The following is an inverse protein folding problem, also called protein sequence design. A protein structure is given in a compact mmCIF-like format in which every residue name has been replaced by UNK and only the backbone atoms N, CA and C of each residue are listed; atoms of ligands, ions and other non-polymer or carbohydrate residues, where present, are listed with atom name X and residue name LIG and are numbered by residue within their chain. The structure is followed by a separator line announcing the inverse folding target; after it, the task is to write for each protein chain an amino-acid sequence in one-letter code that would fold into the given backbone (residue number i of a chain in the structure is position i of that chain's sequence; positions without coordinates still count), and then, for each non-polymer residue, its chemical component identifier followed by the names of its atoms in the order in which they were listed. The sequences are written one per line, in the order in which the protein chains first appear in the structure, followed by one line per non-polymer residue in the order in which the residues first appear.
data_IF_653509725402
#
_entry.id   IF_653509725402
#
_cell.length_a   1.000
_cell.length_b   1.000
_cell.length_c   1.000
_cell.angle_alpha   90.00
_cell.angle_beta   90.00
_cell.angle_gamma   90.00
#
_symmetry.space_group_name_H-M   'P 1'
#
loop_
_entity.id
_entity.type
_entity.pdbx_description
1 polymer ?
#
# COMPACT_ATOMS: atom_id res chain seq x y z
N UNK A 1 17.44 82.23 -15.58
CA UNK A 1 18.46 81.32 -15.93
C UNK A 1 17.51 80.50 -14.88
N UNK A 2 16.86 79.66 -14.86
CA UNK A 2 16.14 78.72 -14.56
C UNK A 2 17.14 76.83 -14.85
N UNK A 3 17.51 76.31 -13.48
CA UNK A 3 17.55 75.19 -13.98
C UNK A 3 16.77 74.41 -13.57
N UNK A 4 16.02 73.14 -14.55
CA UNK A 4 15.35 72.02 -14.43
C UNK A 4 16.05 71.09 -14.75
N UNK A 5 16.15 70.24 -12.73
CA UNK A 5 16.50 69.11 -12.45
C UNK A 5 14.97 68.45 -13.26
N UNK A 6 15.33 67.23 -14.18
CA UNK A 6 15.17 66.25 -14.35
C UNK A 6 15.41 64.91 -13.91
N UNK A 7 14.31 64.57 -12.78
CA UNK A 7 14.67 63.33 -12.03
C UNK A 7 14.34 62.40 -12.85
N UNK A 8 15.63 61.26 -12.85
CA UNK A 8 15.95 60.35 -13.58
C UNK A 8 15.19 59.07 -12.18
N UNK A 9 13.96 58.79 -12.71
CA UNK A 9 13.33 57.67 -12.20
C UNK A 9 14.01 56.14 -12.12
N UNK A 10 14.58 55.72 -11.23
CA UNK A 10 14.92 54.58 -10.77
C UNK A 10 13.82 53.53 -11.18
N UNK A 11 14.53 52.78 -12.19
CA UNK A 11 13.39 51.59 -12.42
C UNK A 11 13.30 50.18 -12.02
N UNK A 12 12.32 50.07 -11.66
CA UNK A 12 12.17 48.63 -10.21
C UNK A 12 12.15 47.76 -11.08
N UNK A 13 13.08 47.14 -10.20
CA UNK A 13 13.69 45.79 -10.36
C UNK A 13 12.73 44.85 -9.70
N UNK A 14 12.50 44.25 -11.19
CA UNK A 14 10.84 43.10 -10.73
C UNK A 14 11.55 42.30 -9.94
N UNK A 15 11.44 41.78 -8.73
CA UNK A 15 12.08 40.94 -8.27
C UNK A 15 10.94 39.60 -8.63
N UNK A 16 11.66 38.58 -9.64
CA UNK A 16 11.18 37.93 -10.15
C UNK A 16 11.22 36.72 -8.86
N UNK A 17 10.05 36.13 -8.76
CA UNK A 17 10.16 35.18 -7.36
C UNK A 17 10.56 33.65 -8.76
N UNK A 18 11.53 33.34 -7.94
CA UNK A 18 12.52 31.78 -8.99
C UNK A 18 11.06 30.64 -8.29
N UNK A 19 10.12 30.60 -8.73
CA UNK A 19 8.99 29.14 -8.18
C UNK A 19 10.23 28.20 -8.55
N UNK A 20 9.88 27.48 -7.76
CA UNK A 20 11.10 25.95 -7.49
C UNK A 20 9.78 24.90 -7.27
N UNK A 21 10.18 24.47 -8.82
CA UNK A 21 8.82 23.07 -8.76
C UNK A 21 9.41 22.00 -7.77
N UNK A 22 8.57 21.30 -6.85
CA UNK A 22 8.94 19.92 -6.10
C UNK A 22 8.45 18.86 -6.67
N UNK A 23 9.68 18.12 -6.82
CA UNK A 23 9.18 16.51 -7.52
C UNK A 23 9.45 15.32 -6.52
N UNK A 24 8.65 14.53 -6.48
CA UNK A 24 8.80 13.59 -5.93
C UNK A 24 8.74 11.90 -6.77
N UNK A 25 9.69 11.07 -6.34
CA UNK A 25 9.96 10.30 -7.41
C UNK A 25 10.66 8.98 -6.26
N UNK A 26 10.41 7.65 -6.86
CA UNK A 26 10.71 6.39 -6.10
C UNK A 26 11.94 6.32 -6.44
N UNK A 27 12.73 5.56 -6.27
CA UNK A 27 14.27 5.08 -6.33
C UNK A 27 14.35 3.76 -7.61
N UNK A 28 14.98 3.93 -8.35
CA UNK A 28 15.00 2.94 -9.55
C UNK A 28 14.11 3.86 -10.36
N UNK A 29 13.27 4.61 -10.60
CA UNK A 29 12.00 4.95 -11.57
C UNK A 29 13.25 5.93 -12.58
N UNK A 30 12.85 6.96 -13.18
CA UNK A 30 13.34 8.25 -13.86
C UNK A 30 12.46 9.31 -13.60
N UNK A 31 13.10 10.49 -13.58
CA UNK A 31 12.03 11.81 -13.52
C UNK A 31 12.81 12.64 -14.91
N UNK A 32 12.19 13.47 -15.32
CA UNK A 32 12.24 14.14 -16.67
C UNK A 32 12.11 15.37 -16.08
N UNK A 33 12.85 16.84 -16.15
CA UNK A 33 12.76 17.91 -15.84
C UNK A 33 12.34 19.14 -16.86
N UNK A 34 11.35 19.16 -17.27
CA UNK A 34 10.94 19.98 -18.43
C UNK A 34 11.78 21.57 -18.22
N UNK A 35 12.49 21.64 -19.26
CA UNK A 35 12.66 23.19 -19.69
C UNK A 35 11.19 24.50 -20.24
N UNK A 36 10.46 23.56 -20.45
CA UNK A 36 9.42 24.35 -21.11
C UNK A 36 9.82 24.86 -22.76
N UNK A 37 10.53 24.77 -23.01
CA UNK A 37 11.02 24.53 -24.16
C UNK A 37 10.70 24.29 -25.49
N UNK A 38 9.78 24.65 -27.09
CA UNK A 38 9.20 23.92 -27.81
C UNK A 38 10.08 23.24 -28.61
N UNK A 39 11.04 23.92 -29.20
CA UNK A 39 12.62 23.88 -29.67
C UNK A 39 13.45 24.60 -29.64
N UNK A 40 14.39 23.95 -29.60
CA UNK A 40 16.27 24.67 -29.80
C UNK A 40 16.28 25.19 -30.74
N UNK A 41 16.78 26.86 -30.56
CA UNK A 41 17.26 27.16 -31.87
C UNK A 41 18.71 27.45 -31.74
N UNK A 42 18.95 27.90 -33.06
CA UNK A 42 20.74 27.92 -33.14
C UNK A 42 20.82 28.58 -32.35
N UNK A 43 20.99 29.81 -31.57
CA UNK A 43 21.09 30.92 -30.50
C UNK A 43 21.27 30.68 -29.42
N UNK A 44 20.29 29.24 -28.78
CA UNK A 44 19.73 29.15 -27.74
C UNK A 44 21.18 28.21 -26.80
N UNK A 45 20.91 28.66 -25.83
CA UNK A 45 22.25 28.40 -24.94
C UNK A 45 21.55 27.42 -23.22
N UNK A 46 21.19 26.28 -23.39
CA UNK A 46 20.70 25.53 -22.08
C UNK A 46 21.48 24.81 -21.24
N UNK A 47 21.89 25.50 -20.03
CA UNK A 47 22.68 24.89 -18.88
C UNK A 47 22.00 24.05 -18.17
N UNK A 48 22.66 22.93 -17.53
CA UNK A 48 21.62 22.30 -16.46
C UNK A 48 22.97 21.94 -15.49
N UNK A 49 22.48 22.74 -14.30
CA UNK A 49 23.32 22.48 -13.29
C UNK A 49 22.28 21.73 -12.01
N UNK A 50 23.15 21.38 -10.97
CA UNK A 50 23.12 20.81 -9.59
C UNK A 50 23.60 21.27 -8.71
N UNK A 51 22.85 21.23 -7.50
CA UNK A 51 23.35 22.10 -6.18
C UNK A 51 22.91 20.93 -5.39
N UNK A 52 23.96 20.47 -4.43
CA UNK A 52 23.49 19.83 -3.28
C UNK A 52 24.43 20.51 -1.97
N UNK A 53 24.36 20.69 -1.03
CA UNK A 53 24.78 21.38 0.23
C UNK A 53 25.90 22.13 0.06
N UNK A 54 27.09 21.75 -0.50
CA UNK A 54 27.74 22.58 -0.74
C UNK A 54 28.69 22.51 -2.18
N UNK A 55 27.88 21.99 -2.94
CA UNK A 55 28.57 22.03 -4.33
C UNK A 55 27.58 22.07 -5.66
N UNK A 56 27.61 23.02 -6.44
CA UNK A 56 27.24 23.14 -7.76
C UNK A 56 27.71 22.17 -8.95
N UNK A 57 27.70 21.52 -9.93
CA UNK A 57 27.63 21.04 -10.54
C UNK A 57 27.20 20.74 -11.89
N UNK A 58 28.14 20.97 -13.20
CA UNK A 58 27.06 21.14 -14.06
C UNK A 58 26.84 19.74 -14.64
N UNK A 59 25.70 19.62 -15.49
CA UNK A 59 25.26 18.32 -15.49
C UNK A 59 25.10 18.32 -17.10
N UNK A 60 24.51 19.19 -17.78
CA UNK A 60 24.92 19.24 -19.07
C UNK A 60 25.01 20.43 -19.57
N UNK A 61 24.77 20.45 -20.79
CA UNK A 61 25.20 22.15 -21.75
C UNK A 61 24.64 21.27 -23.45
N UNK A 62 23.61 22.63 -23.80
CA UNK A 62 23.79 22.92 -25.31
C UNK A 62 23.67 24.07 -25.61
N UNK A 63 24.38 23.95 -26.47
CA UNK A 63 24.84 25.32 -27.03
C UNK A 63 24.93 25.23 -28.76
N UNK A 64 24.22 25.88 -29.31
CA UNK A 64 24.31 25.73 -30.77
C UNK A 64 24.14 24.49 -31.30
N UNK A 65 22.37 23.80 -30.27
CA UNK A 65 22.24 22.27 -30.85
C UNK A 65 23.51 21.65 -30.27
N UNK A 66 24.64 21.62 -30.09
CA UNK A 66 25.44 21.14 -29.99
C UNK A 66 25.46 20.39 -28.50
N UNK A 67 25.38 19.39 -28.12
CA UNK A 67 25.26 18.22 -26.65
C UNK A 67 26.06 18.27 -26.12
N UNK A 68 26.28 18.77 -24.77
CA UNK A 68 27.46 17.89 -23.78
C UNK A 68 26.95 17.27 -22.51
N UNK A 69 27.30 16.76 -22.14
CA UNK A 69 26.93 15.96 -21.20
C UNK A 69 28.17 15.72 -20.41
N UNK A 70 27.57 16.07 -18.45
CA UNK A 70 29.26 16.02 -17.70
C UNK A 70 29.00 14.64 -16.86
N UNK A 71 29.03 13.48 -17.31
CA UNK A 71 28.42 12.25 -16.54
C UNK A 71 29.84 11.02 -16.58
N UNK A 72 31.10 11.39 -17.05
CA UNK A 72 31.51 10.99 -17.60
C UNK A 72 33.45 10.87 -16.93
N UNK A 73 33.93 11.63 -15.94
CA UNK A 73 34.64 11.77 -14.93
C UNK A 73 35.15 11.96 -13.72
N UNK A 74 36.24 12.08 -12.98
CA UNK A 74 36.29 11.83 -11.68
C UNK A 74 35.59 13.43 -10.72
N UNK A 75 34.54 13.94 -11.12
CA UNK A 75 33.81 14.48 -10.72
C UNK A 75 32.46 14.82 -10.97
N UNK A 76 32.22 13.60 -11.59
CA UNK A 76 30.75 12.91 -11.41
C UNK A 76 30.19 11.63 -10.95
N UNK A 77 31.01 10.98 -10.68
CA UNK A 77 30.55 9.77 -9.93
C UNK A 77 29.00 9.58 -9.86
N UNK A 78 28.04 10.44 -9.29
CA UNK A 78 27.13 10.03 -8.56
C UNK A 78 25.86 9.95 -9.88
N UNK A 79 26.38 10.76 -10.94
CA UNK A 79 25.25 10.97 -12.30
C UNK A 79 25.71 9.80 -13.47
N UNK A 80 26.76 9.21 -13.07
CA UNK A 80 27.75 8.13 -14.23
C UNK A 80 26.39 7.16 -15.12
N UNK A 81 26.51 7.75 -16.54
CA UNK A 81 25.09 6.84 -17.04
C UNK A 81 23.78 7.04 -17.14
N UNK A 82 23.57 8.03 -16.63
CA UNK A 82 22.59 8.59 -15.98
C UNK A 82 21.77 9.97 -16.19
N UNK A 83 22.46 10.29 -16.98
CA UNK A 83 21.82 11.66 -17.82
C UNK A 83 21.72 11.34 -19.33
N UNK A 84 20.12 11.37 -19.22
CA UNK A 84 19.86 12.13 -20.71
C UNK A 84 19.28 13.62 -21.03
N UNK A 85 19.62 14.18 -22.08
CA UNK A 85 19.21 14.76 -22.80
C UNK A 85 18.11 15.18 -23.96
N UNK A 86 17.34 15.70 -23.55
CA UNK A 86 16.20 15.88 -25.13
C UNK A 86 16.28 16.86 -25.87
N UNK A 87 16.65 16.18 -27.32
CA UNK A 87 17.72 17.47 -28.39
C UNK A 87 16.09 18.20 -28.51
N UNK A 88 15.59 18.46 -28.60
CA UNK A 88 14.59 19.31 -29.49
C UNK A 88 14.13 20.30 -28.19
N UNK A 89 13.65 19.68 -26.93
CA UNK A 89 13.63 20.80 -25.75
C UNK A 89 14.43 21.21 -24.85
N UNK A 90 15.62 20.27 -24.67
CA UNK A 90 16.32 20.62 -23.63
C UNK A 90 16.24 20.04 -22.29
N UNK A 91 15.42 19.23 -22.17
CA UNK A 91 15.12 18.71 -21.20
C UNK A 91 15.45 17.10 -20.78
N UNK A 92 16.01 17.50 -18.79
CA UNK A 92 16.94 16.62 -18.69
C UNK A 92 16.08 15.45 -18.04
N UNK A 93 16.45 14.22 -18.14
CA UNK A 93 15.86 13.20 -17.71
C UNK A 93 16.98 12.90 -16.92
N UNK A 94 17.00 12.86 -15.83
CA UNK A 94 17.94 11.36 -14.90
C UNK A 94 17.51 9.97 -14.32
N UNK A 95 18.05 9.11 -14.88
CA UNK A 95 17.30 7.56 -15.13
C UNK A 95 17.99 6.60 -13.70
N UNK A 96 17.29 5.90 -13.78
CA UNK A 96 18.04 4.67 -12.49
C UNK A 96 18.13 5.60 -11.18
N UNK A 97 16.93 6.76 -10.46
CA UNK A 97 17.17 7.80 -9.92
C UNK A 97 16.99 6.92 -8.49
N UNK A 98 17.94 7.62 -7.67
CA UNK A 98 18.32 7.23 -6.46
C UNK A 98 18.89 7.96 -5.20
N UNK A 99 18.47 7.80 -3.52
CA UNK A 99 18.94 8.83 -2.68
C UNK A 99 19.97 9.70 -3.16
N UNK A 100 20.91 9.86 -3.54
CA UNK A 100 22.02 10.27 -4.09
C UNK A 100 21.70 11.41 -5.05
N UNK A 101 20.90 11.51 -5.84
CA UNK A 101 20.21 12.37 -6.67
C UNK A 101 19.48 12.88 -5.89
N UNK A 102 18.64 13.52 -4.67
CA UNK A 102 17.96 14.39 -4.48
C UNK A 102 18.42 15.65 -4.03
N UNK A 103 18.43 16.57 -4.55
CA UNK A 103 18.78 18.12 -4.60
C UNK A 103 17.96 18.90 -5.37
N UNK A 104 18.74 20.20 -5.77
CA UNK A 104 17.99 21.04 -6.37
C UNK A 104 18.56 20.94 -7.86
N UNK A 105 17.47 21.03 -8.46
CA UNK A 105 18.46 20.82 -10.06
C UNK A 105 18.03 22.41 -10.79
N UNK A 106 18.80 22.96 -11.16
CA UNK A 106 18.44 24.29 -12.40
C UNK A 106 18.90 24.66 -13.64
N UNK A 107 17.98 24.80 -14.48
CA UNK A 107 18.18 25.41 -15.71
C UNK A 107 18.41 26.55 -15.85
N UNK A 108 19.58 27.57 -16.83
CA UNK A 108 19.37 28.46 -17.74
C UNK A 108 19.21 28.24 -18.38
N UNK A 109 18.41 29.00 -19.39
CA UNK A 109 18.05 29.31 -20.76
C UNK A 109 18.35 30.62 -21.25
N UNK A 110 19.06 30.70 -22.30
CA UNK A 110 19.71 32.30 -22.84
C UNK A 110 18.85 31.83 -24.33
N UNK A 111 17.88 33.31 -24.28
CA UNK A 111 17.57 33.09 -26.04
C UNK A 111 17.37 34.43 -26.36
N UNK A 112 18.44 35.33 -26.07
CA UNK A 112 17.90 36.55 -26.34
C UNK A 112 17.44 37.68 -24.61
N UNK A 113 16.66 36.55 -23.94
CA UNK A 113 16.40 36.55 -22.89
C UNK A 113 17.62 35.64 -21.66
N UNK A 114 17.33 36.11 -20.56
CA UNK A 114 17.89 34.65 -19.64
C UNK A 114 16.53 33.85 -18.80
N UNK A 115 16.60 33.17 -18.93
CA UNK A 115 15.46 32.60 -18.47
C UNK A 115 15.68 31.16 -16.92
N UNK A 116 14.97 31.22 -15.88
CA UNK A 116 15.63 30.30 -15.10
C UNK A 116 14.74 29.69 -14.40
N UNK A 117 14.81 28.13 -14.21
CA UNK A 117 14.23 27.56 -13.78
C UNK A 117 14.79 26.39 -12.72
N UNK A 118 13.49 26.40 -11.57
CA UNK A 118 14.57 25.38 -10.46
C UNK A 118 13.73 23.84 -10.23
N UNK A 119 14.13 23.25 -10.05
CA UNK A 119 13.82 22.18 -9.50
C UNK A 119 13.41 21.43 -8.16
N UNK A 120 13.02 20.98 -7.05
CA UNK A 120 13.47 20.43 -6.29
C UNK A 120 13.27 18.97 -5.96
N UNK A 121 14.26 17.92 -6.32
CA UNK A 121 13.81 16.86 -6.71
C UNK A 121 13.76 15.77 -5.24
N UNK A 122 13.06 15.30 -5.32
CA UNK A 122 13.14 14.06 -3.43
C UNK A 122 12.91 12.76 -4.03
N UNK A 123 13.84 11.97 -3.55
CA UNK A 123 14.14 10.40 -3.79
C UNK A 123 13.53 9.42 -2.76
N UNK A 124 12.43 8.91 -3.15
CA UNK A 124 12.31 7.90 -1.87
C UNK A 124 12.34 6.42 -2.25
N UNK A 125 13.08 5.66 -1.27
CA UNK A 125 13.49 4.09 -1.23
C UNK A 125 11.88 3.50 -0.94
N UNK A 126 12.15 2.44 -1.68
CA UNK A 126 10.82 1.78 -1.24
C UNK A 126 11.24 1.17 0.26
N UNK A 127 9.77 1.19 0.65
CA UNK A 127 9.80 0.71 2.12
C UNK A 127 10.38 -0.42 2.72
N UNK A 128 10.94 -0.54 3.55
CA UNK A 128 11.44 -1.84 4.33
C UNK A 128 10.25 -2.21 5.25
N UNK A 129 10.05 -3.52 5.25
CA UNK A 129 8.79 -4.25 6.42
C UNK A 129 8.65 -3.48 7.31
N UNK A 130 7.48 -2.59 7.80
CA UNK A 130 7.27 -2.34 9.02
C UNK A 130 7.69 -3.30 9.91
N UNK A 131 8.11 -2.98 11.31
CA UNK A 131 8.35 -3.93 12.45
C UNK A 131 6.83 -3.97 13.45
N UNK A 132 6.20 -4.84 13.28
CA UNK A 132 5.07 -4.67 14.22
C UNK A 132 5.57 -5.53 15.20
N UNK A 133 5.82 -5.11 16.38
CA UNK A 133 6.60 -5.37 17.75
C UNK A 133 5.04 -5.30 19.10
N UNK A 134 4.83 -6.80 19.83
CA UNK A 134 4.07 -6.06 21.45
C UNK A 134 4.51 -5.33 22.11
N UNK A 135 3.75 -4.39 22.24
CA UNK A 135 4.13 -3.40 23.42
C UNK A 135 5.03 -4.13 24.97
N UNK A 136 6.07 -3.83 25.20
CA UNK A 136 6.13 -4.60 26.39
C UNK A 136 5.19 -4.52 27.50
N UNK A 137 4.64 -5.03 27.88
CA UNK A 137 4.01 -5.65 29.32
C UNK A 137 4.65 -5.95 29.89
N UNK A 138 4.88 -5.08 31.28
CA UNK A 138 5.21 -5.76 32.58
C UNK A 138 4.56 -7.11 33.21
N UNK A 139 5.30 -8.16 33.08
CA UNK A 139 4.64 -9.42 33.83
C UNK A 139 4.40 -9.41 34.99
N UNK A 140 3.51 -8.73 34.98
CA UNK A 140 2.45 -9.42 36.36
C UNK A 140 1.22 -10.62 36.17
N UNK A 141 2.05 -11.98 36.27
CA UNK A 141 1.05 -13.01 35.61
C UNK A 141 0.25 -13.45 37.32
N UNK A 142 -0.82 -12.31 37.37
CA UNK A 142 -1.62 -13.03 38.15
C UNK A 142 -3.24 -12.78 37.96
N UNK A 143 -3.92 -13.75 37.56
CA UNK A 143 -5.54 -14.32 37.39
C UNK A 143 -6.38 -13.90 36.22
N UNK A 144 -7.35 -15.05 35.93
CA UNK A 144 -7.76 -15.34 34.77
C UNK A 144 -8.77 -14.27 34.59
N UNK A 145 -8.46 -13.14 33.35
CA UNK A 145 -8.80 -11.84 33.02
C UNK A 145 -9.43 -12.55 31.72
N UNK A 146 -10.46 -12.67 30.82
CA UNK A 146 -11.20 -12.75 29.98
C UNK A 146 -11.31 -11.49 28.83
N UNK A 147 -10.14 -10.96 29.62
CA UNK A 147 -10.03 -9.39 28.15
C UNK A 147 -8.23 -9.02 28.25
N UNK A 148 -7.59 -10.09 27.87
CA UNK A 148 -6.54 -9.76 27.22
C UNK A 148 -6.13 -8.89 25.81
N UNK A 149 -6.39 -7.86 26.33
CA UNK A 149 -6.78 -6.33 24.97
C UNK A 149 -5.17 -6.52 24.71
N UNK A 150 -4.81 -7.09 23.19
CA UNK A 150 -3.51 -6.98 22.44
C UNK A 150 -3.35 -5.91 21.78
N UNK A 151 -1.82 -5.41 21.92
CA UNK A 151 -1.63 -4.06 21.55
C UNK A 151 -0.27 -3.80 20.62
N UNK A 152 -0.95 -4.15 19.05
CA UNK A 152 0.34 -4.21 18.00
C UNK A 152 0.25 -2.53 17.22
N UNK A 153 2.18 -2.53 17.78
CA UNK A 153 2.23 -1.26 16.92
C UNK A 153 2.83 -0.91 15.67
N UNK A 154 2.39 -0.70 14.61
CA UNK A 154 2.90 -0.81 13.32
C UNK A 154 3.97 0.32 13.01
N UNK A 155 5.08 -0.14 12.98
CA UNK A 155 6.48 1.57 12.74
C UNK A 155 6.96 1.02 11.53
N UNK A 156 7.39 2.78 11.10
CA UNK A 156 7.72 3.09 10.00
C UNK A 156 8.81 3.66 10.01
N UNK A 157 9.99 3.43 9.63
CA UNK A 157 11.49 4.70 10.27
C UNK A 157 11.78 5.08 8.81
N UNK A 158 12.33 6.14 8.78
CA UNK A 158 13.04 7.06 8.05
C UNK A 158 12.43 7.30 6.64
N UNK A 159 10.81 7.76 7.02
CA UNK A 159 9.82 7.90 5.75
C UNK A 159 9.25 9.20 6.08
N UNK A 160 8.66 10.13 4.72
CA UNK A 160 8.38 10.92 4.64
C UNK A 160 7.27 10.99 3.52
N UNK A 161 6.17 11.93 3.46
CA UNK A 161 5.54 12.01 2.69
C UNK A 161 4.48 10.42 2.30
N UNK A 162 3.60 9.65 3.69
CA UNK A 162 3.25 8.55 3.77
C UNK A 162 1.80 8.59 4.69
N UNK A 163 1.28 7.53 4.31
CA UNK A 163 0.23 7.42 4.89
C UNK A 163 0.25 6.00 5.48
N UNK A 164 0.08 5.80 6.80
CA UNK A 164 -0.10 4.65 7.52
C UNK A 164 -1.13 4.10 8.21
N UNK A 165 -1.50 3.16 7.17
CA UNK A 165 -3.17 2.61 7.75
C UNK A 165 -3.07 1.38 8.15
N UNK A 166 -4.03 0.64 8.96
CA UNK A 166 -4.75 -0.48 9.17
C UNK A 166 -5.91 -0.75 8.51
N UNK A 167 -6.19 -2.03 7.84
CA UNK A 167 -7.32 -2.44 7.64
C UNK A 167 -7.50 -3.86 8.08
N UNK A 168 -8.69 -3.86 8.69
CA UNK A 168 -9.29 -4.86 9.35
C UNK A 168 -10.26 -5.92 7.77
N UNK A 169 -9.56 -6.50 7.06
CA UNK A 169 -10.14 -7.52 6.38
C UNK A 169 -9.95 -6.35 4.95
N UNK A 170 -10.58 -6.19 4.57
CA UNK A 170 -10.84 -4.92 3.07
C UNK A 170 -11.33 -3.44 3.31
N UNK A 171 -11.78 -3.24 5.38
CA UNK A 171 -12.29 -2.41 5.81
C UNK A 171 -11.23 -1.43 6.41
N UNK A 172 -10.91 -0.17 5.97
CA UNK A 172 -9.77 0.45 6.43
C UNK A 172 -10.26 0.71 8.44
N UNK A 173 -9.11 0.82 8.89
CA UNK A 173 -9.89 0.34 10.53
C UNK A 173 -9.46 1.45 11.02
N UNK A 174 -7.67 2.40 10.79
CA UNK A 174 -7.16 3.44 10.93
C UNK A 174 -6.54 3.67 10.18
N UNK A 175 -6.09 5.41 9.89
CA UNK A 175 -4.98 5.42 9.15
C UNK A 175 -4.50 7.40 9.86
N UNK A 176 -3.07 7.56 9.58
CA UNK A 176 -2.09 8.75 9.80
C UNK A 176 -1.70 8.97 8.73
N UNK A 177 -1.33 9.93 7.94
CA UNK A 177 -0.58 10.46 7.16
C UNK A 177 0.47 11.68 7.82
N UNK A 178 1.58 11.74 7.06
CA UNK A 178 2.53 12.62 7.70
C UNK A 178 3.37 12.63 6.53
N UNK A 179 4.26 14.25 6.21
CA UNK A 179 4.19 15.05 5.03
C UNK A 179 5.99 15.16 6.06
N UNK A 180 6.38 15.27 7.18
CA UNK A 180 7.99 15.35 7.30
C UNK A 180 8.78 14.20 7.24
N UNK A 181 9.73 14.52 6.45
CA UNK A 181 11.01 13.76 6.26
C UNK A 181 11.73 13.10 7.61
N UNK A 182 12.12 12.15 7.60
CA UNK A 182 12.87 11.37 8.39
C UNK A 182 12.65 11.16 10.19
N UNK A 183 11.03 11.08 9.79
CA UNK A 183 10.35 10.41 10.97
C UNK A 183 9.72 9.29 11.29
N UNK A 184 9.82 8.34 12.10
CA UNK A 184 9.70 7.21 13.22
C UNK A 184 8.04 7.86 12.63
N UNK A 185 7.19 6.60 12.39
CA UNK A 185 5.72 6.70 12.12
C UNK A 185 5.44 5.70 12.90
N UNK A 186 4.73 5.48 14.34
CA UNK A 186 4.05 4.43 14.83
C UNK A 186 2.58 4.49 14.93
N UNK A 187 1.73 3.63 14.12
CA UNK A 187 -0.07 3.10 14.11
C UNK A 187 -0.22 2.23 15.01
N UNK A 188 -0.69 2.96 16.64
CA UNK A 188 -0.74 2.05 17.27
C UNK A 188 -2.57 1.05 16.99
N UNK A 189 -2.21 -0.26 17.32
CA UNK A 189 -3.53 -0.92 16.88
C UNK A 189 -3.86 -1.69 18.47
N UNK A 190 -5.75 -1.32 18.81
CA UNK A 190 -5.52 -2.40 20.19
C UNK A 190 -6.92 -3.07 19.92
N UNK A 191 -7.23 -4.06 20.34
CA UNK A 191 -7.88 -5.17 20.29
C UNK A 191 -8.09 -6.33 21.26
N UNK A 192 -9.16 -6.36 21.12
CA UNK A 192 -9.37 -7.79 22.53
C UNK A 192 -8.79 -8.97 22.06
N UNK A 193 -8.84 -9.27 21.12
CA UNK A 193 -8.84 -10.62 20.48
C UNK A 193 -8.57 -10.31 18.45
N UNK A 194 -8.30 -11.57 17.64
CA UNK A 194 -7.86 -11.73 16.96
C UNK A 194 -9.47 -12.69 16.03
N UNK A 195 -10.08 -11.60 15.29
CA UNK A 195 -11.62 -12.04 15.01
C UNK A 195 -11.73 -12.12 13.19
N UNK A 196 -10.73 -11.06 12.62
CA UNK A 196 -10.65 -11.37 11.22
C UNK A 196 -9.01 -11.20 10.66
N UNK A 197 -8.59 -10.53 9.82
CA UNK A 197 -7.33 -10.61 9.12
C UNK A 197 -6.45 -8.76 9.22
N UNK A 198 -6.09 -8.60 10.04
CA UNK A 198 -5.40 -7.39 10.42
C UNK A 198 -4.43 -7.15 9.06
N UNK A 199 -4.37 -5.74 8.43
CA UNK A 199 -3.09 -5.94 7.60
C UNK A 199 -2.30 -4.45 8.05
N UNK A 200 -0.99 -4.04 7.99
CA UNK A 200 -0.78 -3.13 7.85
C UNK A 200 -0.35 -2.12 6.90
N UNK A 201 -0.71 -0.98 6.21
CA UNK A 201 -0.32 -0.84 4.79
C UNK A 201 0.13 0.74 5.01
N UNK A 202 1.39 0.93 4.11
CA UNK A 202 2.04 1.72 4.00
C UNK A 202 1.99 2.43 2.45
N UNK A 203 1.51 3.89 2.25
CA UNK A 203 1.85 3.95 1.22
C UNK A 203 2.20 5.66 0.51
N UNK A 204 3.28 5.31 0.21
CA UNK A 204 3.34 6.98 -0.32
C UNK A 204 2.64 7.89 -0.68
N UNK A 205 2.10 9.05 -0.62
CA UNK A 205 1.32 9.97 -0.75
C UNK A 205 1.25 10.97 -2.56
N UNK A 206 2.50 10.72 -2.97
CA UNK A 206 2.22 11.25 -4.41
C UNK A 206 1.95 10.36 -5.51
N UNK A 207 2.35 8.74 -4.86
CA UNK A 207 2.05 7.49 -5.92
C UNK A 207 0.95 6.65 -5.23
N UNK A 208 0.41 6.02 -6.63
CA UNK A 208 -0.71 5.10 -6.09
C UNK A 208 -0.17 3.73 -5.98
N UNK A 209 1.44 3.25 -5.90
CA UNK A 209 1.86 2.69 -5.59
C UNK A 209 1.45 2.24 -4.22
N UNK A 210 0.80 1.54 -3.08
CA UNK A 210 0.74 1.15 -2.23
C UNK A 210 1.87 -0.12 -1.57
N UNK A 211 2.36 -0.26 -0.94
CA UNK A 211 3.04 -1.22 -0.49
C UNK A 211 2.19 -1.68 1.26
N UNK A 212 1.42 -3.18 0.56
CA UNK A 212 0.56 -3.69 2.09
C UNK A 212 2.04 -5.14 2.25
N UNK A 213 1.99 -4.99 3.50
CA UNK A 213 2.79 -5.82 4.29
C UNK A 213 1.89 -6.91 5.31
N UNK A 214 1.69 -7.82 4.51
CA UNK A 214 1.15 -9.01 4.93
C UNK A 214 1.40 -9.93 5.52
N UNK A 215 2.72 -10.26 5.65
CA UNK A 215 3.68 -11.54 5.66
C UNK A 215 4.42 -11.22 7.13
N UNK A 216 3.00 -11.02 8.71
CA UNK A 216 3.13 -11.65 9.98
C UNK A 216 2.10 -12.48 10.30
N UNK A 217 1.81 -13.96 10.81
CA UNK A 217 0.96 -14.52 11.46
C UNK A 217 0.96 -13.50 12.54
N UNK A 218 -0.08 -12.52 12.58
CA UNK A 218 -0.75 -11.71 13.84
C UNK A 218 -0.84 -12.75 14.72
N UNK A 219 -1.57 -14.12 14.56
CA UNK A 219 -1.67 -15.25 15.19
C UNK A 219 -0.62 -15.88 16.02
N UNK A 220 0.75 -15.47 15.86
CA UNK A 220 1.43 -15.56 17.10
C UNK A 220 1.43 -14.54 17.93
N UNK A 221 1.19 -13.44 17.58
CA UNK A 221 1.42 -12.40 17.93
C UNK A 221 -0.06 -12.32 19.27
N UNK A 222 -1.55 -12.50 19.00
CA UNK A 222 -3.13 -12.09 19.37
C UNK A 222 -3.33 -13.43 19.34
N UNK A 223 -3.85 -13.54 20.76
CA UNK A 223 -5.03 -15.11 20.59
C UNK A 223 -6.17 -14.87 19.20
N UNK A 224 -6.73 -15.61 18.83
CA UNK A 224 -7.76 -15.84 18.52
C UNK A 224 -9.55 -15.56 19.52
N UNK A 225 -10.72 -14.86 18.87
CA UNK A 225 -11.47 -14.70 19.96
C UNK A 225 -12.11 -16.03 19.76
N UNK A 226 -12.22 -16.46 21.04
CA UNK A 226 -13.52 -17.46 22.01
C UNK A 226 -14.76 -18.02 21.28
N UNK A 227 -14.96 -17.48 19.80
CA UNK A 227 -16.46 -17.81 19.24
C UNK A 227 -16.41 -17.71 18.13
N UNK A 228 -15.18 -17.57 17.28
CA UNK A 228 -15.00 -18.25 15.77
C UNK A 228 -15.06 -19.66 15.71
N UNK A 229 -14.74 -20.84 16.36
CA UNK A 229 -14.53 -21.95 16.08
C UNK A 229 -16.25 -22.77 17.20
N UNK A 230 -16.81 -22.11 17.68
CA UNK A 230 -18.33 -22.78 18.80
C UNK A 230 -19.23 -23.03 18.13
N UNK A 231 -19.86 -22.47 17.09
CA UNK A 231 -20.44 -22.19 15.98
C UNK A 231 -20.53 -23.83 15.41
N UNK A 232 -19.62 -24.47 14.97
CA UNK A 232 -19.51 -25.61 14.44
C UNK A 232 -19.96 -27.25 15.39
N UNK A 233 -19.31 -26.57 16.51
CA UNK A 233 -19.48 -27.52 17.93
C UNK A 233 -20.98 -27.79 17.83
N UNK A 234 -21.72 -26.91 18.13
CA UNK A 234 -23.37 -27.19 18.36
C UNK A 234 -24.26 -27.82 17.53
N UNK A 235 -23.62 -27.54 15.92
CA UNK A 235 -24.76 -28.23 15.15
C UNK A 235 -24.24 -29.57 14.97
N UNK A 236 -23.39 -30.20 15.38
CA UNK A 236 -23.24 -31.41 15.03
C UNK A 236 -24.30 -32.61 15.96
N UNK A 237 -24.29 -32.22 17.42
CA UNK A 237 -25.32 -33.02 18.38
C UNK A 237 -26.63 -32.94 17.51
N UNK A 238 -26.93 -31.67 16.73
CA UNK A 238 -28.31 -31.31 16.55
C UNK A 238 -28.58 -32.43 15.44
N UNK A 239 -27.66 -32.12 13.85
CA UNK A 239 -27.60 -32.96 12.86
C UNK A 239 -27.78 -34.50 13.62
N UNK A 240 -27.09 -34.98 14.62
CA UNK A 240 -27.17 -36.23 14.81
C UNK A 240 -28.57 -36.90 15.35
N UNK A 241 -28.81 -35.75 16.34
CA UNK A 241 -30.23 -35.95 16.41
C UNK A 241 -31.57 -36.25 15.53
N UNK A 242 -31.14 -35.32 14.47
CA UNK A 242 -32.33 -35.46 12.93
C UNK A 242 -31.74 -36.59 12.37
N UNK A 243 -30.49 -37.21 12.17
CA UNK A 243 -30.60 -38.38 11.44
C UNK A 243 -30.85 -39.76 12.40
N UNK A 244 -31.11 -39.84 13.44
CA UNK A 244 -32.03 -40.73 14.50
C UNK A 244 -33.34 -40.41 13.77
N UNK A 245 -33.96 -39.46 14.20
CA UNK A 245 -35.53 -39.31 13.88
C UNK A 245 -35.89 -39.77 12.58
N UNK A 246 -35.03 -39.53 11.34
CA UNK A 246 -34.92 -39.87 10.20
C UNK A 246 -34.84 -41.62 9.94
N UNK A 247 -34.19 -41.90 10.75
CA UNK A 247 -33.49 -43.86 10.77
C UNK A 247 -35.12 -44.05 11.39
N UNK A 248 -36.02 -43.40 12.97
CA UNK A 248 -36.71 -43.79 13.47
C UNK A 248 -38.24 -43.96 12.47
N UNK A 249 -38.29 -42.67 11.51
CA UNK A 249 -39.09 -42.82 10.76
C UNK A 249 -39.52 -43.74 9.50
N UNK A 250 -37.89 -44.07 9.37
CA UNK A 250 -37.83 -45.00 7.95
C UNK A 250 -38.30 -46.35 8.74
N UNK A 251 -37.70 -46.70 9.86
CA UNK A 251 -37.87 -47.93 10.61
C UNK A 251 -39.68 -48.44 10.61
N UNK A 252 -40.28 -47.45 11.13
CA UNK A 252 -41.65 -47.00 11.55
C UNK A 252 -42.57 -47.63 10.47
N UNK A 253 -41.96 -46.69 8.90
CA UNK A 253 -42.67 -47.13 8.32
C UNK A 253 -42.69 -48.34 7.18
N UNK A 254 -41.30 -49.15 7.44
CA UNK A 254 -41.09 -50.51 7.32
C UNK A 254 -41.85 -51.56 8.23
N UNK A 255 -41.67 -51.37 9.66
CA UNK A 255 -42.56 -52.07 10.25
C UNK A 255 -44.35 -51.91 10.33
N UNK A 256 -44.90 -50.59 9.37
CA UNK A 256 -45.75 -50.54 9.34
C UNK A 256 -46.27 -51.24 7.89
N UNK A 257 -45.41 -51.45 6.98
CA UNK A 257 -45.41 -51.97 5.52
C UNK A 257 -45.49 -53.25 5.83
N UNK A 258 -44.39 -53.74 6.39
CA UNK A 258 -44.44 -55.33 7.37
C UNK A 258 -46.11 -55.87 7.72
N UNK A 259 -46.41 -55.10 8.69
CA UNK A 259 -47.61 -55.40 9.48
C UNK A 259 -48.72 -55.40 8.55
N UNK A 260 -48.55 -54.46 7.32
CA UNK A 260 -49.76 -54.40 6.30
C UNK A 260 -49.63 -55.51 5.20
N UNK A 261 -48.49 -56.30 4.95
CA UNK A 261 -48.18 -57.72 4.09
C UNK A 261 -48.46 -58.88 5.02
N UNK A 262 -48.50 -58.82 6.14
CA UNK A 262 -49.07 -59.88 6.90
C UNK A 262 -50.57 -60.09 7.46
N UNK A 263 -50.91 -58.79 7.51
CA UNK A 263 -52.45 -58.77 7.70
C UNK A 263 -53.27 -59.18 5.77
N UNK A 264 -52.31 -58.55 5.23
CA UNK A 264 -53.18 -59.41 3.47
C UNK A 264 -52.76 -60.78 3.34
N UNK A 265 -51.58 -61.56 4.11
CA UNK A 265 -51.40 -62.66 3.63
C UNK A 265 -52.90 -63.35 4.70
N UNK A 266 -52.63 -63.23 5.78
CA UNK A 266 -54.04 -63.82 6.53
C UNK A 266 -55.49 -63.78 6.05
N UNK A 267 -55.70 -62.82 5.21
CA UNK A 267 -56.98 -62.34 4.50
C UNK A 267 -57.47 -63.62 3.81
N UNK A 268 -56.35 -64.28 3.18
CA UNK A 268 -56.78 -65.32 2.28
C UNK A 268 -56.08 -66.94 2.06
N UNK A 269 -56.87 -67.75 3.28
CA UNK A 269 -56.84 -68.91 3.36
C UNK A 269 -58.19 -69.10 3.27
N UNK A 270 -58.76 -70.31 2.78
CA UNK A 270 -60.13 -70.61 2.82
C UNK A 270 -60.05 -71.72 2.89
N UNK A 271 -61.31 -72.21 4.13
CA UNK A 271 -61.48 -73.23 4.93
C UNK A 271 -62.40 -74.09 4.14
N UNK A 272 -61.52 -75.32 3.89
CA UNK A 272 -61.78 -76.94 3.42
C UNK A 272 -62.91 -77.55 4.35
N UNK A 273 -64.28 -76.89 4.34
CA UNK A 273 -65.07 -78.24 5.36
C UNK A 273 -65.43 -79.87 5.07
N UNK A 274 -64.79 -80.04 6.16
CA UNK A 274 -64.76 -81.48 6.50
C UNK A 274 -66.16 -82.16 6.96
N UNK A 275 -67.24 -82.75 6.23
CA UNK A 275 -68.49 -83.72 6.84
C UNK A 275 -68.33 -84.78 6.90
N UNK A 276 -69.02 -85.77 7.55
CA UNK A 276 -69.39 -86.86 7.80
C UNK A 276 -68.89 -88.26 8.51
N UNK A 277 -68.88 -88.94 9.21
CA UNK A 277 -70.43 -89.41 9.94
C UNK A 277 -69.89 -90.49 10.80
N UNK A 278 -70.79 -90.92 12.12
CA UNK A 278 -71.40 -91.00 12.53
C UNK A 278 -71.43 -92.78 12.89
N UNK A 279 -71.72 -93.25 14.24
CA UNK A 279 -71.98 -95.28 14.45
C UNK A 279 -70.85 -95.34 16.10
N UNK A 280 -71.35 -95.62 17.16
CA UNK A 280 -72.63 -96.22 17.65
C UNK A 280 -72.60 -95.54 18.97
#
# INVERSE_FOLDING_TARGET
MEHEDTEQQKGVFGVYTDETETISVMEGDSVTLNTDVSEILTDHLILWTFRDQNSETRLAEIYKKIKSVYDIKENNERFRDRLQIDEQTGSLTVTNINKLHSGLYKVQIINGDVKHKSFSVAVYAPLTVPVISDSPRNPSVSERSSQQNCSLVCSVVNVGHVTLSWYKGNSLWSSISVSDLNKTISLPLEIECLDDSYSCVVAYSFTNRSYSFTHLNITDLCGTCPGASQSLFLALPIIFVLLLLLVGIVVLVFCRRKKYKRAKQEAQTPEEDVIYTDAT
#
